data_IF_743016669026
#
_entry.id   IF_743016669026
#
_cell.length_a   1.000
_cell.length_b   1.000
_cell.length_c   1.000
_cell.angle_alpha   90.00
_cell.angle_beta   90.00
_cell.angle_gamma   90.00
#
_symmetry.space_group_name_H-M   'P 1'
#
loop_
_entity.id
_entity.type
_entity.pdbx_description
1 polymer ?
#
# COMPACT_ATOMS: atom_id res chain seq x y z
N UNK A 1 -29.35 -0.46 1.99
CA UNK A 1 -29.09 -0.46 0.55
C UNK A 1 -27.59 -0.03 0.82
N UNK A 2 -27.58 1.42 1.93
CA UNK A 2 -25.95 1.83 1.33
C UNK A 2 -24.72 1.53 1.79
N UNK A 3 -24.75 -0.22 2.75
CA UNK A 3 -23.96 -0.40 3.07
C UNK A 3 -23.87 -1.76 1.52
N UNK A 4 -24.89 -2.53 0.97
CA UNK A 4 -24.93 -2.77 -0.22
C UNK A 4 -23.83 -2.37 -1.21
N UNK A 5 -24.41 -1.24 -1.46
CA UNK A 5 -23.73 -0.32 -2.53
C UNK A 5 -22.45 -0.08 -2.55
N UNK A 6 -21.56 -0.02 -1.05
CA UNK A 6 -20.71 0.06 -0.71
C UNK A 6 -19.64 -1.29 -0.93
N UNK A 7 -19.85 -2.07 -0.31
CA UNK A 7 -19.80 -3.35 -0.61
C UNK A 7 -19.24 -3.94 -2.28
N UNK A 8 -20.36 -3.32 -2.89
CA UNK A 8 -20.47 -3.94 -4.92
C UNK A 8 -19.53 -2.70 -4.83
N UNK A 9 -19.45 -1.59 -4.65
CA UNK A 9 -18.03 -0.67 -5.06
C UNK A 9 -16.56 -1.45 -4.87
N UNK A 10 -16.90 -1.68 -3.23
CA UNK A 10 -15.43 -2.48 -3.47
C UNK A 10 -15.12 -3.46 -3.92
N UNK A 11 -16.12 -4.61 -4.20
CA UNK A 11 -15.55 -5.21 -5.38
C UNK A 11 -15.08 -5.11 -6.66
N UNK A 12 -15.72 -4.05 -7.29
CA UNK A 12 -15.54 -3.69 -8.82
C UNK A 12 -13.79 -2.58 -8.41
N UNK A 13 -13.65 -2.05 -7.49
CA UNK A 13 -12.59 -1.58 -7.28
C UNK A 13 -11.62 -2.41 -7.05
N UNK A 14 -11.44 -3.48 -5.87
CA UNK A 14 -10.32 -4.22 -5.63
C UNK A 14 -10.12 -5.35 -6.72
N UNK A 15 -11.02 -5.54 -7.82
CA UNK A 15 -11.32 -6.44 -9.36
C UNK A 15 -10.10 -5.56 -10.37
N UNK A 16 -10.38 -4.48 -10.43
CA UNK A 16 -9.99 -3.18 -11.22
C UNK A 16 -8.56 -3.05 -10.59
N UNK A 17 -8.14 -2.44 -9.09
CA UNK A 17 -7.07 -2.95 -8.73
C UNK A 17 -6.16 -4.36 -8.78
N UNK A 18 -6.48 -5.15 -9.17
CA UNK A 18 -5.95 -6.74 -9.07
C UNK A 18 -5.47 -6.70 -10.42
N UNK A 19 -6.55 -6.54 -10.98
CA UNK A 19 -6.22 -6.36 -12.92
C UNK A 19 -5.23 -5.54 -13.53
N UNK A 20 -4.80 -4.35 -12.78
CA UNK A 20 -3.41 -3.23 -12.94
C UNK A 20 -2.38 -4.57 -12.62
N UNK A 21 -2.71 -4.70 -11.30
CA UNK A 21 -0.96 -5.30 -10.51
C UNK A 21 -0.69 -6.53 -11.72
N UNK A 22 -1.22 -7.21 -11.88
CA UNK A 22 -1.44 -8.43 -12.74
C UNK A 22 -0.77 -8.03 -13.86
N UNK A 23 -1.32 -7.47 -14.71
CA UNK A 23 -1.66 -6.99 -15.70
C UNK A 23 -0.71 -6.10 -16.32
N UNK A 24 0.21 -5.49 -15.53
CA UNK A 24 1.66 -4.55 -15.30
C UNK A 24 2.73 -6.10 -15.64
N UNK A 25 2.76 -7.24 -14.55
CA UNK A 25 3.78 -7.68 -14.70
C UNK A 25 3.16 -9.24 -16.30
N UNK A 26 2.51 -8.94 -16.60
CA UNK A 26 2.15 -10.14 -17.93
C UNK A 26 2.27 -9.33 -19.10
N UNK A 27 2.44 -7.96 -19.02
CA UNK A 27 2.45 -7.44 -20.42
C UNK A 27 3.54 -6.19 -20.12
N UNK A 28 4.88 -6.66 -19.40
CA UNK A 28 5.95 -6.05 -18.99
C UNK A 28 6.56 -4.99 -18.92
N UNK A 29 5.36 -4.06 -18.59
CA UNK A 29 4.92 -2.67 -18.51
C UNK A 29 5.80 -1.99 -17.28
N UNK A 30 6.80 -1.25 -17.61
CA UNK A 30 7.89 -0.86 -16.67
C UNK A 30 7.83 1.00 -16.56
N UNK A 31 6.92 1.27 -17.34
CA UNK A 31 6.45 2.72 -17.51
C UNK A 31 5.25 3.41 -16.80
N UNK A 32 5.69 2.57 -15.23
CA UNK A 32 4.32 3.05 -14.49
C UNK A 32 5.10 4.11 -13.56
N UNK A 33 4.00 5.01 -13.43
CA UNK A 33 4.57 6.46 -12.51
C UNK A 33 3.97 6.16 -10.84
N UNK A 34 4.30 6.89 -10.21
CA UNK A 34 4.03 6.78 -8.53
C UNK A 34 2.53 6.77 -8.64
N UNK A 35 2.22 7.83 -9.37
CA UNK A 35 0.49 7.81 -8.99
C UNK A 35 -0.33 6.78 -9.45
N UNK A 36 -0.08 5.70 -10.82
CA UNK A 36 -0.20 4.83 -11.22
C UNK A 36 -0.44 3.38 -10.24
N UNK A 37 1.00 3.48 -9.46
CA UNK A 37 0.85 2.71 -8.18
C UNK A 37 -0.27 2.95 -7.06
N UNK A 38 -0.43 4.08 -7.02
CA UNK A 38 -1.15 4.76 -5.98
C UNK A 38 -2.63 4.55 -6.27
N UNK A 39 -3.11 4.45 -7.46
CA UNK A 39 -4.02 4.37 -7.74
C UNK A 39 -4.90 2.99 -7.75
N UNK A 40 -3.54 2.06 -8.45
CA UNK A 40 -3.78 0.73 -8.30
C UNK A 40 -4.00 -0.15 -6.83
N UNK A 41 -2.67 0.33 -5.58
CA UNK A 41 -2.69 -0.18 -4.25
C UNK A 41 -3.88 0.65 -3.58
N UNK A 42 -4.54 2.02 -3.72
CA UNK A 42 -5.64 1.89 -3.01
C UNK A 42 -6.66 0.85 -4.32
N UNK A 43 -6.86 0.85 -5.39
CA UNK A 43 -8.10 0.21 -5.82
C UNK A 43 -8.11 -1.79 -5.37
N UNK A 44 -6.57 -2.13 -5.28
CA UNK A 44 -6.66 -3.26 -4.83
C UNK A 44 -6.76 -3.53 -3.73
N UNK A 45 -6.19 -2.57 -2.47
CA UNK A 45 -5.95 -2.98 -1.05
C UNK A 45 -6.71 -2.09 -0.48
N UNK A 46 -6.84 -0.74 -0.52
CA UNK A 46 -7.13 0.08 0.31
C UNK A 46 -8.60 0.16 0.82
N UNK A 47 -9.56 -0.03 -0.41
CA UNK A 47 -10.92 -0.22 -0.31
C UNK A 47 -11.24 -1.14 0.14
N UNK A 48 -11.09 -2.67 0.15
CA UNK A 48 -11.28 -3.60 1.13
C UNK A 48 -10.56 -3.82 2.69
N UNK A 49 -9.88 -3.56 2.83
CA UNK A 49 -9.23 -3.49 3.94
C UNK A 49 -9.33 -2.41 4.76
N UNK A 50 -10.17 -1.19 4.41
CA UNK A 50 -9.88 0.15 5.39
C UNK A 50 -11.01 0.85 5.19
N UNK A 51 -11.36 1.32 4.16
CA UNK A 51 -12.18 2.50 3.62
C UNK A 51 -13.43 1.72 3.61
N UNK A 52 -14.13 0.73 2.87
CA UNK A 52 -15.47 0.04 2.98
C UNK A 52 -15.83 -0.53 4.68
N UNK A 53 -14.10 -1.01 4.98
CA UNK A 53 -14.93 -1.87 6.36
C UNK A 53 -15.76 -0.42 7.55
N UNK A 54 -15.19 0.78 7.12
CA UNK A 54 -15.19 1.71 8.00
C UNK A 54 -16.18 2.16 7.93
N UNK A 55 -16.60 2.58 6.71
CA UNK A 55 -17.82 3.06 6.06
C UNK A 55 -19.02 2.58 6.21
N UNK A 56 -18.66 1.16 6.03
CA UNK A 56 -20.18 0.01 6.70
C UNK A 56 -20.21 0.06 7.51
N UNK A 57 -19.56 0.05 8.79
CA UNK A 57 -19.17 0.15 10.30
C UNK A 57 -20.28 1.36 11.06
N UNK A 58 -19.65 2.47 10.22
CA UNK A 58 -20.56 3.70 10.42
C UNK A 58 -21.34 3.69 9.42
N UNK A 59 -22.25 3.49 9.08
CA UNK A 59 -23.39 3.27 8.71
C UNK A 59 -23.92 2.42 9.10
N UNK A 60 -23.75 1.44 9.45
CA UNK A 60 -24.81 0.47 10.90
C UNK A 60 -24.56 0.84 11.71
N UNK A 61 -23.73 1.49 12.09
CA UNK A 61 -24.04 2.03 13.90
C UNK A 61 -24.39 3.87 13.58
N UNK A 62 -25.18 4.08 12.54
CA UNK A 62 -25.97 5.20 12.18
C UNK A 62 -25.29 6.55 12.39
N UNK A 63 -24.03 6.41 11.60
CA UNK A 63 -23.33 7.67 11.79
C UNK A 63 -23.85 8.69 10.45
N UNK A 64 -23.64 10.28 10.90
CA UNK A 64 -24.16 10.69 9.63
C UNK A 64 -22.80 10.83 8.80
N UNK A 65 -23.45 11.87 7.06
CA UNK A 65 -22.98 11.37 6.34
C UNK A 65 -21.10 11.96 6.44
N UNK A 66 -20.93 12.79 7.48
CA UNK A 66 -19.60 13.41 7.67
C UNK A 66 -18.91 12.13 8.66
N UNK A 67 -19.35 11.74 8.88
CA UNK A 67 -18.62 10.36 10.14
C UNK A 67 -18.56 9.38 8.97
N UNK A 68 -19.37 9.49 8.35
CA UNK A 68 -19.02 8.05 7.44
C UNK A 68 -17.62 8.47 6.17
N UNK A 69 -17.63 9.60 5.69
CA UNK A 69 -16.93 10.26 5.23
C UNK A 69 -15.37 10.11 5.30
N UNK A 70 -15.46 10.92 6.72
CA UNK A 70 -13.85 10.74 7.70
C UNK A 70 -13.33 9.52 8.18
N UNK A 71 -14.26 8.61 8.42
CA UNK A 71 -13.38 7.24 8.23
C UNK A 71 -13.94 6.12 6.84
N UNK A 72 -13.98 6.41 5.92
CA UNK A 72 -13.22 6.15 4.67
C UNK A 72 -12.47 6.70 4.10
N UNK A 73 -12.30 8.04 4.66
CA UNK A 73 -10.59 8.49 4.57
C UNK A 73 -9.69 8.18 4.94
N UNK A 74 -10.25 7.78 6.45
CA UNK A 74 -9.07 6.94 7.42
C UNK A 74 -8.86 5.87 6.84
N UNK A 75 -9.49 5.09 6.03
CA UNK A 75 -9.70 3.77 6.39
C UNK A 75 -8.77 3.56 4.79
N UNK A 76 -9.16 4.52 3.84
CA UNK A 76 -8.50 4.26 2.19
C UNK A 76 -6.58 4.88 2.78
N UNK A 77 -6.37 5.80 3.60
CA UNK A 77 -5.02 6.27 4.24
C UNK A 77 -4.66 5.13 4.54
N UNK A 78 -4.94 4.59 5.60
CA UNK A 78 -4.53 3.57 6.28
C UNK A 78 -4.40 2.05 5.57
N UNK A 79 -5.49 1.95 5.15
CA UNK A 79 -5.02 0.56 3.86
C UNK A 79 -4.00 0.39 3.20
N UNK A 80 -3.98 2.00 2.61
CA UNK A 80 -2.95 2.32 1.47
C UNK A 80 -1.42 2.59 2.06
N UNK A 81 -1.53 2.84 3.84
CA UNK A 81 -0.39 2.69 4.28
C UNK A 81 0.15 1.31 4.68
N UNK A 82 -1.02 0.74 5.10
CA UNK A 82 -0.64 -0.80 5.12
C UNK A 82 -0.19 -1.67 3.72
N UNK A 83 -0.28 -1.45 2.62
CA UNK A 83 0.71 -1.85 1.06
C UNK A 83 1.45 -1.28 0.98
N UNK A 84 2.13 -0.64 1.13
CA UNK A 84 3.57 0.29 1.09
C UNK A 84 4.35 -0.57 2.22
N UNK A 85 3.40 -0.65 3.34
CA UNK A 85 4.57 -1.21 4.31
C UNK A 85 4.66 -2.93 4.00
N UNK A 86 3.90 -3.24 3.97
CA UNK A 86 3.70 -4.82 3.48
C UNK A 86 4.63 -5.03 2.45
N UNK A 87 4.86 -4.09 1.00
CA UNK A 87 5.71 -4.30 0.08
C UNK A 87 7.39 -4.01 1.02
N UNK A 88 7.55 -2.97 1.58
CA UNK A 88 8.62 -2.60 2.28
C UNK A 88 8.88 -3.56 3.38
N UNK A 89 8.16 -4.50 3.90
CA UNK A 89 8.59 -5.80 4.84
C UNK A 89 8.96 -6.93 3.98
N UNK A 90 8.48 -7.32 3.06
CA UNK A 90 9.02 -8.04 1.70
C UNK A 90 10.66 -7.92 1.66
N UNK A 91 10.75 -6.80 0.99
CA UNK A 91 12.33 -6.43 0.91
C UNK A 91 13.50 -6.32 2.35
N UNK A 92 12.98 -5.73 2.96
CA UNK A 92 13.85 -5.58 4.32
C UNK A 92 13.80 -5.97 5.50
N UNK A 93 12.62 -6.90 5.45
CA UNK A 93 12.19 -7.81 6.63
C UNK A 93 13.17 -9.17 6.74
N UNK A 94 13.74 -9.30 8.13
CA UNK A 94 14.43 -10.58 8.09
C UNK A 94 13.86 -12.19 7.74
N UNK A 95 14.71 -12.47 7.65
CA UNK A 95 13.88 -13.90 6.12
C UNK A 95 13.07 -14.30 7.33
N UNK A 96 13.73 -14.88 8.69
CA UNK A 96 12.51 -15.26 10.04
C UNK A 96 10.78 -14.36 10.18
N UNK A 97 11.27 -12.80 9.81
CA UNK A 97 10.01 -12.08 10.34
C UNK A 97 9.06 -12.12 8.68
N UNK A 98 9.28 -12.40 7.68
CA UNK A 98 8.86 -12.60 6.43
C UNK A 98 8.37 -14.11 5.97
N UNK A 99 8.75 -14.90 6.55
CA UNK A 99 8.80 -16.01 6.29
C UNK A 99 9.05 -16.90 5.07
N UNK A 100 8.14 -17.52 4.28
CA UNK A 100 8.59 -17.68 2.57
C UNK A 100 8.67 -16.92 1.28
N UNK A 101 7.75 -15.79 2.35
CA UNK A 101 7.38 -14.60 1.13
C UNK A 101 8.46 -13.32 0.90
N UNK A 102 9.73 -13.64 1.88
CA UNK A 102 11.60 -12.77 1.79
C UNK A 102 11.47 -12.64 0.02
N UNK A 103 11.56 -11.29 -0.18
CA UNK A 103 11.87 -10.60 -1.85
C UNK A 103 11.25 -11.20 -2.71
N UNK A 104 10.20 -12.01 -2.39
CA UNK A 104 9.20 -12.65 -3.55
C UNK A 104 9.02 -11.32 -4.29
N UNK A 105 8.22 -10.13 -3.96
CA UNK A 105 7.76 -9.13 -5.06
C UNK A 105 8.82 -8.77 -6.17
N UNK A 106 10.05 -8.92 -5.94
CA UNK A 106 11.34 -8.89 -6.46
C UNK A 106 11.29 -10.04 -7.92
N UNK A 107 11.00 -11.38 -7.35
CA UNK A 107 11.27 -12.80 -8.09
C UNK A 107 9.84 -12.43 -8.97
N UNK A 108 8.71 -11.97 -8.31
CA UNK A 108 7.62 -12.05 -9.28
C UNK A 108 7.04 -10.88 -10.47
N UNK A 109 8.44 -9.86 -10.05
CA UNK A 109 8.30 -8.57 -10.75
C UNK A 109 7.09 -7.50 -10.47
N UNK A 110 7.01 -7.10 -9.37
CA UNK A 110 6.00 -6.74 -8.98
C UNK A 110 6.63 -4.74 -9.31
N UNK A 111 5.46 -4.12 -9.23
CA UNK A 111 5.84 -2.72 -9.45
C UNK A 111 5.24 -2.12 -8.28
N UNK A 112 6.19 -2.40 -7.00
CA UNK A 112 5.55 -2.07 -5.93
C UNK A 112 6.38 -0.60 -5.54
N UNK A 113 5.69 0.33 -5.05
CA UNK A 113 6.05 1.75 -4.74
C UNK A 113 7.97 2.31 -5.01
N UNK A 114 8.58 1.37 -4.09
CA UNK A 114 9.60 1.09 -4.36
C UNK A 114 10.43 1.04 -5.53
N UNK A 115 10.12 -0.19 -6.13
CA UNK A 115 10.41 -0.23 -7.45
C UNK A 115 9.98 0.61 -8.39
N UNK A 116 8.49 1.19 -8.13
CA UNK A 116 8.64 2.16 -9.75
C UNK A 116 9.22 3.49 -9.19
N UNK A 117 9.75 4.04 -7.78
CA UNK A 117 10.40 5.03 -7.84
C UNK A 117 12.07 4.72 -7.84
N UNK A 118 12.78 3.12 -7.57
CA UNK A 118 13.48 3.31 -8.23
C UNK A 118 13.68 3.10 -9.79
N UNK A 119 12.50 2.69 -11.06
CA UNK A 119 12.66 2.74 -12.08
C UNK A 119 12.50 4.31 -12.72
N UNK A 120 12.25 5.23 -11.94
CA UNK A 120 12.71 6.86 -12.31
C UNK A 120 14.15 7.43 -12.28
N UNK A 121 15.09 6.46 -11.81
CA UNK A 121 16.41 7.07 -11.99
C UNK A 121 16.89 6.50 -12.96
N UNK A 122 17.35 7.29 -13.60
CA UNK A 122 18.13 6.74 -15.49
C UNK A 122 19.60 6.21 -15.13
N UNK A 123 19.80 5.86 -14.27
CA UNK A 123 21.34 5.68 -13.90
C UNK A 123 21.17 3.99 -13.64
N UNK A 124 19.72 3.45 -13.20
CA UNK A 124 19.95 2.19 -12.66
C UNK A 124 18.28 1.82 -13.00
N UNK A 125 17.66 2.33 -14.18
CA UNK A 125 16.44 1.99 -14.64
C UNK A 125 16.64 0.35 -15.61
N UNK A 126 17.68 0.58 -16.38
CA UNK A 126 17.77 -0.62 -17.20
C UNK A 126 18.01 -1.79 -16.14
N UNK A 127 18.90 -1.69 -15.34
CA UNK A 127 19.11 -3.01 -14.16
C UNK A 127 18.33 -3.47 -13.44
N UNK A 128 17.11 -2.29 -13.13
CA UNK A 128 16.29 -2.94 -12.07
C UNK A 128 15.20 -3.51 -12.97
N UNK A 129 15.00 -3.07 -14.32
CA UNK A 129 14.28 -3.69 -15.25
C UNK A 129 14.86 -4.52 -15.50
N UNK A 130 15.93 -5.21 -15.58
CA UNK A 130 16.36 -6.73 -15.79
C UNK A 130 16.33 -7.73 -14.75
N UNK A 131 16.30 -7.03 -13.70
CA UNK A 131 16.16 -7.85 -12.67
C UNK A 131 14.67 -8.58 -12.28
N UNK A 132 13.78 -7.39 -12.23
CA UNK A 132 12.27 -7.64 -12.44
C UNK A 132 11.76 -8.26 -13.73
N UNK A 133 12.22 -8.55 -14.38
CA UNK A 133 11.94 -9.23 -15.50
C UNK A 133 12.50 -10.24 -15.53
N UNK A 134 13.31 -10.67 -15.08
CA UNK A 134 13.72 -11.87 -14.97
C UNK A 134 13.69 -13.29 -14.25
N UNK A 135 12.09 -12.76 -13.46
CA UNK A 135 11.97 -13.88 -12.25
C UNK A 135 12.77 -14.65 -11.62
N UNK A 136 14.10 -13.55 -11.41
CA UNK A 136 15.08 -14.62 -10.47
C UNK A 136 15.03 -14.97 -9.02
N UNK A 137 15.28 -15.57 -8.46
CA UNK A 137 15.31 -16.34 -7.42
C UNK A 137 16.77 -16.44 -6.59
N UNK A 138 18.14 -15.70 -7.84
CA UNK A 138 19.19 -15.82 -7.42
C UNK A 138 19.43 -14.95 -5.89
N UNK A 139 20.19 -15.35 -4.83
CA UNK A 139 20.52 -14.74 -3.88
C UNK A 139 21.31 -13.09 -4.24
N UNK A 140 22.09 -13.54 -5.58
CA UNK A 140 22.96 -12.02 -5.53
C UNK A 140 22.31 -11.03 -6.39
N UNK A 141 21.02 -11.85 -7.02
CA UNK A 141 20.36 -10.63 -7.86
C UNK A 141 19.05 -9.96 -7.15
N UNK A 142 18.79 -10.88 -6.12
CA UNK A 142 18.06 -10.21 -5.24
C UNK A 142 18.24 -9.06 -4.04
N UNK A 143 20.07 -8.97 -3.63
CA UNK A 143 20.63 -8.08 -3.06
C UNK A 143 20.88 -7.09 -3.28
N UNK A 144 21.09 -7.65 -4.93
CA UNK A 144 21.57 -6.57 -6.02
C UNK A 144 20.41 -5.33 -6.37
N UNK A 145 19.32 -6.06 -6.21
CA UNK A 145 17.88 -5.08 -6.21
C UNK A 145 18.05 -4.64 -5.04
N UNK A 146 17.94 -5.12 -4.09
CA UNK A 146 18.07 -3.88 -2.54
C UNK A 146 18.78 -3.22 -2.44
N UNK A 147 19.95 -3.52 -3.38
CA UNK A 147 21.08 -2.44 -3.10
C UNK A 147 20.72 -1.00 -4.17
N UNK A 148 20.43 -1.01 -4.90
CA UNK A 148 19.54 -0.78 -6.09
C UNK A 148 18.46 0.58 -5.19
N UNK A 149 17.97 0.00 -4.87
CA UNK A 149 17.13 0.28 -4.44
C UNK A 149 17.32 1.47 -2.67
N UNK A 150 18.34 1.17 -2.15
CA UNK A 150 18.85 2.39 -1.16
C UNK A 150 19.77 3.02 -2.13
N UNK A 151 20.34 2.77 -2.71
CA UNK A 151 21.07 4.22 -3.49
C UNK A 151 20.79 5.00 -4.16
N UNK A 152 18.98 4.38 -4.69
CA UNK A 152 17.76 5.66 -5.54
C UNK A 152 17.34 6.11 -3.89
N UNK A 153 17.63 6.05 -2.87
CA UNK A 153 16.56 6.60 -1.90
C UNK A 153 14.88 6.01 -1.71
N UNK A 154 14.85 4.98 -2.89
CA UNK A 154 13.65 3.91 -2.57
C UNK A 154 12.84 3.66 -1.52
N UNK A 155 13.36 2.78 -0.81
CA UNK A 155 13.25 2.34 0.37
C UNK A 155 12.42 3.78 1.52
N UNK A 156 13.60 4.51 1.59
CA UNK A 156 12.82 5.76 2.52
C UNK A 156 12.07 6.49 1.87
N UNK A 157 12.41 6.63 0.73
CA UNK A 157 11.13 7.52 -0.08
C UNK A 157 9.45 6.52 0.50
N UNK A 158 9.52 5.32 0.54
CA UNK A 158 8.17 5.15 0.49
C UNK A 158 8.11 4.79 1.80
N UNK A 159 9.08 4.89 2.33
CA UNK A 159 8.88 4.52 4.53
C UNK A 159 8.04 6.33 4.68
N UNK A 160 8.55 6.99 4.08
CA UNK A 160 8.64 8.33 4.57
C UNK A 160 6.77 8.71 3.77
N UNK A 161 6.51 8.12 2.86
CA UNK A 161 4.94 8.09 1.98
C UNK A 161 4.09 7.65 3.03
N UNK A 162 4.47 6.07 3.32
CA UNK A 162 3.56 5.61 4.67
C UNK A 162 3.52 6.27 5.56
N UNK A 163 4.37 6.89 5.86
CA UNK A 163 4.44 7.81 7.51
C UNK A 163 3.25 8.73 7.49
N UNK A 164 3.70 9.79 5.60
CA UNK A 164 2.77 10.52 5.21
C UNK A 164 1.08 10.27 5.13
N UNK A 165 0.55 8.94 4.88
CA UNK A 165 -0.55 8.65 4.31
C UNK A 165 -1.03 8.80 5.96
N UNK A 166 -0.70 7.87 7.06
CA UNK A 166 -0.98 7.50 8.19
C UNK A 166 -1.15 9.50 8.85
N UNK A 167 -0.45 10.09 9.02
CA UNK A 167 -0.83 11.77 9.61
C UNK A 167 -1.95 12.12 8.72
N UNK A 168 -2.63 11.82 7.25
CA UNK A 168 -3.66 12.10 6.63
C UNK A 168 -5.10 11.35 7.01
N UNK A 169 -4.56 10.22 7.37
CA UNK A 169 -5.61 9.72 7.97
C UNK A 169 -6.19 9.99 9.63
N UNK A 170 -4.95 10.20 10.23
CA UNK A 170 -5.34 10.84 11.78
C UNK A 170 -5.95 12.48 11.20
N UNK A 171 -4.95 12.82 10.52
CA UNK A 171 -6.44 14.26 10.37
C UNK A 171 -7.41 14.16 9.56
N UNK A 172 -7.97 13.27 9.07
CA UNK A 172 -9.54 12.83 8.54
C UNK A 172 -10.36 12.92 9.89
N UNK A 173 -9.95 12.61 10.69
CA UNK A 173 -10.67 12.35 11.91
C UNK A 173 -10.88 13.04 12.69
N UNK A 174 -9.55 13.99 12.99
CA UNK A 174 -9.46 15.34 13.78
C UNK A 174 -10.57 15.64 14.35
N UNK A 175 -11.64 16.23 13.60
CA UNK A 175 -12.47 17.17 13.90
C UNK A 175 -13.74 17.02 13.33
N UNK A 176 -13.96 15.65 13.58
CA UNK A 176 -15.49 14.74 13.48
C UNK A 176 -15.81 14.40 14.81
N UNK A 177 -17.39 14.22 14.98
CA UNK A 177 -17.54 14.31 16.29
C UNK A 177 -17.74 12.74 16.48
N UNK A 178 -16.67 11.42 17.11
CA UNK A 178 -16.44 10.09 17.35
C UNK A 178 -16.84 9.94 18.78
N UNK A 179 -16.83 8.73 19.13
CA UNK A 179 -17.17 8.44 20.90
C UNK A 179 -15.20 8.59 20.96
N UNK A 180 -15.07 8.93 22.56
CA UNK A 180 -13.72 8.94 22.59
C UNK A 180 -12.51 7.78 22.60
N UNK A 181 -13.72 6.68 23.00
CA UNK A 181 -12.21 5.76 23.13
C UNK A 181 -12.52 4.72 21.64
N UNK A 182 -13.69 4.96 20.61
CA UNK A 182 -13.17 4.86 19.33
C UNK A 182 -12.38 5.48 18.92
N UNK A 183 -12.27 6.82 19.43
CA UNK A 183 -11.11 7.35 18.35
C UNK A 183 -9.65 6.99 18.64
N UNK A 184 -9.62 7.01 20.28
CA UNK A 184 -8.40 6.44 20.61
C UNK A 184 -7.86 5.26 19.76
N UNK A 185 -8.68 4.39 19.82
CA UNK A 185 -8.41 3.19 18.98
C UNK A 185 -8.36 3.58 17.70
N UNK A 186 -9.02 4.34 16.96
CA UNK A 186 -8.37 4.68 15.51
C UNK A 186 -6.88 5.27 15.31
N UNK A 187 -6.64 6.12 16.53
CA UNK A 187 -5.10 6.77 16.53
C UNK A 187 -4.22 5.71 16.36
N UNK A 188 -4.29 4.35 17.76
CA UNK A 188 -3.35 3.81 18.13
C UNK A 188 -3.61 2.72 16.52
N UNK A 189 -4.52 2.12 15.96
CA UNK A 189 -4.58 1.68 15.03
C UNK A 189 -3.47 2.30 13.92
N UNK A 190 -3.86 3.53 13.63
CA UNK A 190 -2.80 4.18 12.24
C UNK A 190 -1.48 4.61 12.68
N UNK A 191 -0.79 4.59 14.02
CA UNK A 191 0.22 4.13 14.63
C UNK A 191 0.52 2.71 14.24
N UNK A 192 0.34 2.06 15.15
CA UNK A 192 0.55 0.39 14.68
C UNK A 192 0.63 -0.24 13.25
N UNK A 193 0.33 0.89 12.35
CA UNK A 193 0.14 -0.05 10.69
C UNK A 193 1.64 0.53 10.67
N UNK A 194 2.87 1.69 11.17
CA UNK A 194 3.87 2.16 10.52
C UNK A 194 5.17 1.95 11.57
N UNK A 195 4.69 1.49 12.67
CA UNK A 195 5.41 1.60 13.95
C UNK A 195 5.97 0.30 13.65
N UNK A 196 5.64 -0.99 13.14
CA UNK A 196 6.44 -2.39 12.50
C UNK A 196 7.74 -2.16 11.63
N UNK A 197 8.00 -1.04 10.82
CA UNK A 197 9.20 -0.79 10.68
C UNK A 197 10.41 -0.38 10.96
N UNK A 198 10.41 -0.34 12.38
CA UNK A 198 11.33 -0.35 13.62
C UNK A 198 12.36 -1.37 14.06
#
# INVERSE_FOLDING_TARGET
LRVLHELTEMIVRTIEGQALDLGWVRDGRFDISVDDYLDMATHKTAFYSGATPLAAGAIIGGGNDEQIEALRAFGLHTGLAFQIRDDLLNLVGTKEAANKDFRTDITEGKRTLVAVHALSDERHHDEVEAILSSGTDDPAQLARAVEIFQETGSIDYAHTYALDLTAKAKAAIENVELDPHARELFLSMADFFVERLN
#
